data_IF_508280933287
#
_entry.id   IF_508280933287
#
_cell.length_a   1.000
_cell.length_b   1.000
_cell.length_c   1.000
_cell.angle_alpha   90.00
_cell.angle_beta   90.00
_cell.angle_gamma   90.00
#
_symmetry.space_group_name_H-M   'P 1'
#
loop_
_entity.id
_entity.type
_entity.pdbx_description
1 polymer ?
#
# COMPACT_ATOMS: atom_id res chain seq x y z
N UNK A 1 -4.21 -26.02 -26.07
CA UNK A 1 -3.29 -25.89 -26.29
C UNK A 1 -2.46 -25.20 -25.02
N UNK A 2 -1.94 -25.67 -23.91
CA UNK A 2 -1.43 -25.19 -22.37
C UNK A 2 0.02 -24.81 -23.37
N UNK A 3 0.35 -23.18 -22.64
CA UNK A 3 1.87 -22.93 -23.41
C UNK A 3 3.16 -23.46 -22.58
N UNK A 4 3.19 -23.51 -23.07
CA UNK A 4 4.91 -24.50 -22.83
C UNK A 4 5.79 -23.89 -21.22
N UNK A 5 5.56 -22.58 -21.00
CA UNK A 5 6.04 -21.64 -20.25
C UNK A 5 5.43 -22.37 -18.93
N UNK A 6 4.16 -22.66 -18.89
CA UNK A 6 2.76 -22.92 -17.76
C UNK A 6 3.88 -24.23 -16.66
N UNK A 7 4.12 -25.37 -17.57
CA UNK A 7 4.52 -26.38 -16.86
C UNK A 7 5.29 -26.00 -15.52
N UNK A 8 6.47 -24.77 -15.59
CA UNK A 8 7.33 -24.17 -14.52
C UNK A 8 6.67 -23.64 -13.49
N UNK A 9 5.33 -22.80 -13.53
CA UNK A 9 4.58 -22.50 -12.62
C UNK A 9 3.96 -22.91 -11.30
N UNK A 10 4.55 -23.03 -10.47
CA UNK A 10 4.15 -23.33 -9.52
C UNK A 10 2.93 -23.90 -8.83
N UNK A 11 1.83 -24.60 -8.67
CA UNK A 11 0.47 -24.88 -8.49
C UNK A 11 0.26 -23.65 -7.24
N UNK A 12 -0.06 -22.67 -7.02
CA UNK A 12 0.07 -21.99 -6.22
C UNK A 12 -1.83 -21.43 -6.33
N UNK A 13 -2.57 -21.73 -5.65
CA UNK A 13 -3.61 -21.43 -5.29
C UNK A 13 -4.08 -19.65 -5.39
N UNK A 14 -4.98 -18.85 -6.33
CA UNK A 14 -5.02 -17.51 -6.40
C UNK A 14 -5.54 -17.52 -4.77
N UNK A 15 -4.89 -16.05 -4.04
CA UNK A 15 -5.48 -15.37 -3.52
C UNK A 15 -7.44 -14.96 -3.67
N UNK A 16 -8.16 -15.49 -2.78
CA UNK A 16 -9.13 -15.64 -2.44
C UNK A 16 -10.00 -14.10 -1.59
N UNK A 17 -10.07 -13.06 -2.27
CA UNK A 17 -10.73 -11.84 -1.18
C UNK A 17 -12.11 -12.42 -0.47
N UNK A 18 -11.42 -12.20 1.18
CA UNK A 18 -12.59 -12.25 1.89
C UNK A 18 -13.90 -11.90 1.35
N UNK A 19 -15.29 -12.57 2.58
CA UNK A 19 -16.20 -12.74 1.81
C UNK A 19 -16.92 -11.07 1.91
N UNK A 20 -17.45 -10.05 1.28
CA UNK A 20 -17.65 -9.21 0.68
C UNK A 20 -19.75 -8.83 0.49
N UNK A 21 -20.19 -8.58 1.83
CA UNK A 21 -21.87 -9.12 1.73
C UNK A 21 -22.29 -7.77 1.82
N UNK A 22 -23.13 -7.43 1.43
CA UNK A 22 -24.06 -6.57 0.88
C UNK A 22 -25.25 -5.80 1.56
N UNK A 23 -25.39 -6.51 2.67
CA UNK A 23 -26.02 -6.56 3.83
C UNK A 23 -25.43 -4.94 4.65
N UNK A 24 -26.38 -4.06 5.34
CA UNK A 24 -25.52 -3.05 4.80
C UNK A 24 -25.75 -2.79 6.59
N UNK A 25 -26.14 -3.54 7.16
CA UNK A 25 -26.40 -4.31 9.15
C UNK A 25 -24.97 -4.68 9.16
N UNK A 26 -24.37 -5.42 8.74
CA UNK A 26 -23.25 -6.07 9.55
C UNK A 26 -22.27 -5.43 9.54
N UNK A 27 -21.32 -5.83 11.06
CA UNK A 27 -20.18 -4.86 11.76
C UNK A 27 -19.19 -5.65 10.55
N UNK A 28 -18.35 -4.93 9.31
CA UNK A 28 -17.11 -5.88 8.94
C UNK A 28 -16.33 -5.57 10.06
N UNK A 29 -15.50 -7.16 10.31
CA UNK A 29 -14.31 -7.07 10.93
C UNK A 29 -13.07 -7.30 9.99
N UNK A 30 -13.63 -7.79 9.40
CA UNK A 30 -12.55 -8.39 8.30
C UNK A 30 -11.54 -7.44 7.54
N UNK A 31 -10.42 -7.69 7.10
CA UNK A 31 -9.72 -6.06 5.91
C UNK A 31 -8.86 -5.48 7.35
N UNK A 32 -9.42 -5.55 8.26
CA UNK A 32 -8.55 -4.45 9.37
C UNK A 32 -9.18 -3.07 8.64
N UNK A 33 -10.13 -2.59 8.80
CA UNK A 33 -10.38 -1.52 8.50
C UNK A 33 -10.15 -0.42 9.54
N UNK A 34 -9.82 0.56 9.36
CA UNK A 34 -9.69 1.89 10.27
C UNK A 34 -11.10 2.41 10.10
N UNK A 35 -11.58 2.55 12.05
CA UNK A 35 -13.25 3.03 12.05
C UNK A 35 -13.23 4.53 12.08
N UNK A 36 -11.86 4.97 12.19
CA UNK A 36 -12.15 6.52 12.39
C UNK A 36 -11.55 6.83 10.73
N UNK A 37 -11.79 8.20 10.57
CA UNK A 37 -12.13 9.02 9.13
C UNK A 37 -10.14 9.58 9.70
N UNK A 38 -9.84 10.12 8.65
CA UNK A 38 -8.39 10.74 8.38
C UNK A 38 -8.96 12.02 9.41
N UNK A 39 -7.71 12.56 9.05
CA UNK A 39 -7.64 14.16 10.58
C UNK A 39 -8.11 14.74 9.71
N UNK A 40 -8.89 16.12 9.95
CA UNK A 40 -9.78 17.42 9.06
C UNK A 40 -8.70 17.70 8.43
N UNK A 41 -7.47 17.84 8.61
CA UNK A 41 -6.07 18.58 8.05
C UNK A 41 -6.18 17.85 6.77
N UNK A 42 -5.79 16.66 6.64
CA UNK A 42 -5.51 15.66 5.81
C UNK A 42 -6.81 15.79 4.55
N UNK A 43 -8.13 15.72 5.01
CA UNK A 43 -9.37 15.27 4.74
C UNK A 43 -8.95 17.27 3.94
N UNK A 44 -8.97 18.02 4.07
CA UNK A 44 -8.63 19.51 3.58
C UNK A 44 -7.99 19.33 2.53
N UNK A 45 -6.59 18.64 2.45
CA UNK A 45 -5.49 18.47 1.91
C UNK A 45 -6.13 18.06 0.60
N UNK A 46 -6.73 16.96 0.52
CA UNK A 46 -7.31 16.13 -0.42
C UNK A 46 -8.39 16.75 -1.40
N UNK A 47 -9.12 17.73 -0.30
CA UNK A 47 -10.57 18.64 -1.38
C UNK A 47 -9.52 19.19 -2.05
N UNK A 48 -8.68 20.45 -1.77
CA UNK A 48 -7.60 20.96 -2.17
C UNK A 48 -6.50 20.53 -3.42
N UNK A 49 -6.62 19.63 -3.22
CA UNK A 49 -6.24 18.90 -4.45
C UNK A 49 -6.06 19.17 -5.74
N UNK A 50 -5.27 19.58 -6.51
CA UNK A 50 -5.04 20.05 -7.88
C UNK A 50 -5.27 18.14 -8.50
N UNK A 51 -6.00 17.96 -9.70
CA UNK A 51 -6.86 16.80 -9.95
C UNK A 51 -5.46 16.95 -11.83
N UNK A 52 -5.42 17.87 -11.99
CA UNK A 52 -4.46 17.82 -13.23
C UNK A 52 -2.91 17.57 -13.21
N UNK A 53 -2.50 17.52 -11.67
CA UNK A 53 -0.99 16.85 -11.21
C UNK A 53 -1.18 15.28 -11.60
N UNK A 54 -2.38 14.85 -11.48
CA UNK A 54 -2.16 12.99 -11.83
C UNK A 54 -1.94 12.83 -12.68
N UNK A 55 -1.59 13.57 -14.24
CA UNK A 55 -0.81 13.28 -15.33
C UNK A 55 0.35 13.54 -15.25
N UNK A 56 1.04 13.64 -13.75
CA UNK A 56 2.71 13.58 -13.88
C UNK A 56 3.03 12.32 -13.30
N UNK A 57 4.25 11.63 -13.98
CA UNK A 57 4.96 11.06 -12.78
C UNK A 57 5.20 11.73 -11.17
N UNK A 58 4.76 10.93 -10.25
CA UNK A 58 5.16 11.13 -8.98
C UNK A 58 6.84 11.38 -8.76
N UNK A 59 7.01 11.49 -8.04
CA UNK A 59 8.09 11.76 -7.32
C UNK A 59 8.75 10.52 -7.09
N UNK A 60 10.07 9.67 -8.01
CA UNK A 60 10.48 8.42 -7.68
C UNK A 60 10.76 8.18 -6.21
N UNK A 61 11.17 8.84 -5.58
CA UNK A 61 12.18 8.66 -4.16
C UNK A 61 10.73 9.03 -2.66
N UNK A 62 9.45 9.11 -3.18
CA UNK A 62 9.11 9.94 -2.18
C UNK A 62 9.69 10.49 -1.37
N UNK A 63 10.73 11.70 -1.71
CA UNK A 63 11.61 12.95 -0.68
C UNK A 63 10.58 13.72 -0.21
N UNK A 64 9.74 14.43 -0.08
CA UNK A 64 9.18 15.33 1.13
C UNK A 64 8.07 14.30 1.66
N UNK A 65 8.01 12.68 1.70
CA UNK A 65 6.84 12.19 2.37
C UNK A 65 7.88 11.59 3.52
N UNK A 66 9.52 11.47 2.93
CA UNK A 66 10.33 10.53 3.60
C UNK A 66 10.71 11.59 4.84
N UNK A 67 11.14 13.00 4.81
CA UNK A 67 11.62 13.97 5.15
C UNK A 67 10.57 14.30 6.23
N UNK A 68 9.27 14.26 6.02
CA UNK A 68 8.28 14.37 6.87
C UNK A 68 7.91 13.38 7.97
N UNK A 69 8.22 11.91 7.38
CA UNK A 69 8.45 11.28 8.57
C UNK A 69 9.37 11.08 9.14
N UNK A 70 10.49 11.12 8.95
CA UNK A 70 12.17 11.79 9.76
C UNK A 70 11.87 12.48 10.46
N UNK A 71 11.40 13.69 10.20
CA UNK A 71 11.30 14.59 10.74
C UNK A 71 10.50 14.44 12.48
N UNK A 72 9.56 13.84 11.90
CA UNK A 72 8.45 13.28 12.64
C UNK A 72 8.79 11.97 13.63
N UNK A 73 9.29 11.29 13.60
CA UNK A 73 10.16 10.65 14.19
C UNK A 73 11.34 10.78 14.74
N UNK A 74 11.73 11.75 13.96
CA UNK A 74 13.44 12.17 14.50
C UNK A 74 14.37 11.09 14.27
N UNK A 75 14.24 10.88 13.05
CA UNK A 75 15.43 9.97 12.91
C UNK A 75 15.80 10.45 11.28
N UNK A 76 17.48 9.77 10.71
CA UNK A 76 17.55 10.55 9.71
C UNK A 76 17.08 9.98 8.70
N UNK A 77 16.65 10.53 7.10
CA UNK A 77 15.95 10.19 6.39
C UNK A 77 16.77 9.42 5.41
N UNK A 78 17.59 8.42 5.54
CA UNK A 78 18.25 7.07 5.03
C UNK A 78 17.64 6.11 5.71
N UNK A 79 16.87 6.08 7.23
CA UNK A 79 16.33 5.16 7.74
C UNK A 79 14.52 5.41 7.62
N UNK A 80 14.43 6.14 6.46
CA UNK A 80 12.74 5.77 6.28
C UNK A 80 12.70 5.09 4.91
N UNK A 81 12.18 3.97 4.97
CA UNK A 81 11.55 3.76 3.46
C UNK A 81 10.47 3.52 3.34
N UNK A 82 9.57 3.72 2.16
CA UNK A 82 8.38 4.20 1.69
C UNK A 82 7.80 3.27 0.79
N UNK A 83 6.61 2.34 0.98
CA UNK A 83 6.55 1.41 0.32
C UNK A 83 5.00 1.83 -0.14
N UNK A 84 4.24 0.65 -1.37
CA UNK A 84 3.15 1.09 -1.54
C UNK A 84 2.08 -0.28 -0.68
N UNK A 85 1.55 0.01 0.27
CA UNK A 85 1.08 -1.01 1.22
C UNK A 85 2.39 -2.03 2.07
N UNK A 86 1.80 -2.23 3.10
CA UNK A 86 2.59 -3.39 3.70
C UNK A 86 3.30 -4.67 2.90
N UNK A 87 2.43 -5.84 1.90
CA UNK A 87 2.99 -6.37 0.78
C UNK A 87 4.13 -6.06 0.39
N UNK A 88 4.55 -4.94 -0.41
CA UNK A 88 5.40 -4.38 -0.59
C UNK A 88 6.77 -4.63 0.16
N UNK A 89 6.85 -4.15 1.35
CA UNK A 89 7.61 -3.97 2.16
C UNK A 89 8.20 -5.59 2.85
N UNK A 90 6.93 -6.87 3.12
CA UNK A 90 7.09 -7.97 3.24
C UNK A 90 7.95 -8.95 2.21
N UNK A 91 7.43 -8.38 1.04
CA UNK A 91 8.03 -9.28 -0.12
C UNK A 91 9.62 -8.39 -0.04
N UNK A 92 9.77 -6.99 -0.04
CA UNK A 92 11.52 -7.19 0.06
C UNK A 92 12.25 -7.54 1.08
N UNK A 93 11.55 -7.79 2.27
CA UNK A 93 12.17 -8.28 3.47
C UNK A 93 12.47 -10.45 3.24
N UNK A 94 11.42 -11.11 2.54
CA UNK A 94 10.93 -12.43 2.56
C UNK A 94 12.16 -12.66 1.42
N UNK A 95 12.35 -12.18 0.35
CA UNK A 95 13.15 -11.99 -0.81
C UNK A 95 14.69 -12.10 -0.35
N UNK A 96 15.05 -11.44 1.17
CA UNK A 96 16.12 -10.88 1.25
C UNK A 96 16.70 -12.18 1.69
N UNK A 97 15.72 -13.57 2.67
CA UNK A 97 16.16 -14.74 2.81
C UNK A 97 16.39 -15.66 1.95
N UNK A 98 15.84 -15.67 0.42
CA UNK A 98 16.00 -16.53 -0.43
C UNK A 98 17.39 -16.58 -0.97
N UNK A 99 18.10 -15.73 -0.29
CA UNK A 99 19.53 -15.94 -1.30
C UNK A 99 20.23 -16.07 -0.03
#
# INVERSE_FOLDING_TARGET
MSREWTKNLRNIEPYVPGEQSKDKDIVKINANENPYPPSPKAAEVLKSFDTNKLRFYPSANSTKLKEAIAKYYKVDVSNVFVGNGSDAVSYTHLRAHET
#
